data_IF_254405516171
#
_entry.id   IF_254405516171
#
_cell.length_a   1.000
_cell.length_b   1.000
_cell.length_c   1.000
_cell.angle_alpha   90.00
_cell.angle_beta   90.00
_cell.angle_gamma   90.00
#
_symmetry.space_group_name_H-M   'P 1'
#
loop_
_entity.id
_entity.type
_entity.pdbx_description
1 polymer ?
#
# COMPACT_ATOMS: atom_id res chain seq x y z
N UNK A 1 -70.46 48.51 -14.35
CA UNK A 1 -69.05 49.19 -14.72
C UNK A 1 -68.15 48.64 -13.79
N UNK A 2 -67.48 47.83 -14.99
CA UNK A 2 -66.20 47.44 -13.91
C UNK A 2 -64.72 48.26 -13.33
N UNK A 3 -64.24 48.58 -12.49
CA UNK A 3 -62.98 49.45 -11.98
C UNK A 3 -61.90 49.04 -12.91
N UNK A 4 -61.82 49.96 -13.58
CA UNK A 4 -60.41 49.52 -14.36
C UNK A 4 -59.23 49.83 -12.77
N UNK A 5 -58.47 48.76 -12.64
CA UNK A 5 -57.58 48.89 -11.56
C UNK A 5 -56.22 49.56 -12.04
N UNK A 6 -55.74 50.90 -12.08
CA UNK A 6 -54.93 51.46 -12.64
C UNK A 6 -53.55 50.87 -11.78
N UNK A 7 -52.92 50.01 -12.69
CA UNK A 7 -51.82 49.44 -12.82
C UNK A 7 -50.76 50.80 -12.55
N UNK A 8 -50.06 50.93 -11.28
CA UNK A 8 -48.76 52.01 -11.43
C UNK A 8 -47.65 51.22 -12.04
N UNK A 9 -47.18 52.10 -13.43
CA UNK A 9 -45.94 51.28 -13.79
C UNK A 9 -44.90 51.47 -12.88
N UNK A 10 -44.21 50.80 -12.54
CA UNK A 10 -43.02 50.67 -12.16
C UNK A 10 -41.67 50.86 -12.81
N UNK A 11 -40.45 51.89 -12.52
CA UNK A 11 -39.82 51.93 -13.54
C UNK A 11 -38.74 50.37 -13.10
N UNK A 12 -38.31 49.26 -14.19
CA UNK A 12 -37.84 48.19 -14.48
C UNK A 12 -36.63 48.03 -13.72
N UNK A 13 -35.75 49.12 -13.61
CA UNK A 13 -34.91 49.38 -13.03
C UNK A 13 -34.79 49.24 -11.66
N UNK A 14 -36.08 49.68 -10.47
CA UNK A 14 -36.45 50.14 -9.26
C UNK A 14 -37.02 48.20 -8.93
N UNK A 15 -37.76 47.54 -10.25
CA UNK A 15 -38.22 46.59 -9.12
C UNK A 15 -36.69 45.32 -9.32
N UNK A 16 -35.82 45.68 -10.30
CA UNK A 16 -34.45 44.26 -10.47
C UNK A 16 -33.92 44.67 -9.21
N UNK A 17 -33.52 46.12 -8.36
CA UNK A 17 -32.56 46.73 -7.65
C UNK A 17 -33.22 46.20 -6.56
N UNK A 18 -34.39 46.09 -5.99
CA UNK A 18 -35.56 45.50 -5.19
C UNK A 18 -35.31 44.23 -4.65
N UNK A 19 -34.97 43.86 -5.60
CA UNK A 19 -34.93 41.85 -6.09
C UNK A 19 -33.81 41.23 -5.74
N UNK A 20 -32.50 42.35 -5.94
CA UNK A 20 -31.33 42.24 -5.64
C UNK A 20 -30.90 42.85 -4.17
N UNK A 21 -31.45 43.48 -3.78
CA UNK A 21 -31.49 43.81 -2.47
C UNK A 21 -31.97 43.13 -1.61
N UNK A 22 -32.99 42.47 -1.87
CA UNK A 22 -34.03 41.29 -0.56
C UNK A 22 -33.07 39.70 -1.36
N UNK A 23 -32.08 39.35 -2.45
CA UNK A 23 -31.61 38.65 -2.22
C UNK A 23 -30.02 38.25 -1.93
N UNK A 24 -29.39 39.97 -1.53
CA UNK A 24 -28.57 40.17 -0.94
C UNK A 24 -28.73 40.38 0.75
N UNK A 25 -30.39 40.69 1.21
CA UNK A 25 -29.94 40.38 2.59
C UNK A 25 -30.55 38.99 3.23
N UNK A 26 -31.11 38.09 2.71
CA UNK A 26 -31.82 36.87 2.46
C UNK A 26 -30.15 36.07 2.71
N UNK A 27 -28.74 36.29 1.68
CA UNK A 27 -27.75 35.73 2.26
C UNK A 27 -27.22 36.13 2.99
N UNK A 28 -27.32 37.63 3.45
CA UNK A 28 -26.55 37.91 4.71
C UNK A 28 -27.01 37.28 5.99
N UNK A 29 -28.36 37.48 5.72
CA UNK A 29 -28.75 36.54 7.41
C UNK A 29 -28.80 35.13 7.13
N UNK A 30 -28.98 34.36 6.34
CA UNK A 30 -28.09 33.26 6.18
C UNK A 30 -26.73 32.79 6.50
N UNK A 31 -25.50 33.84 6.36
CA UNK A 31 -24.15 33.18 6.66
C UNK A 31 -24.00 33.54 8.35
N UNK A 32 -25.44 35.00 8.14
CA UNK A 32 -25.07 35.26 9.81
C UNK A 32 -25.44 33.95 10.81
N UNK A 33 -26.59 33.44 10.35
CA UNK A 33 -27.33 32.40 11.10
C UNK A 33 -26.31 30.98 10.84
N UNK A 34 -25.22 30.56 9.95
CA UNK A 34 -24.58 29.40 9.88
C UNK A 34 -23.34 30.12 10.75
N UNK A 35 -22.68 31.30 10.95
CA UNK A 35 -21.82 31.69 11.85
C UNK A 35 -22.44 31.89 13.21
N UNK A 36 -23.50 32.20 14.26
CA UNK A 36 -23.64 31.80 15.22
C UNK A 36 -24.26 30.14 15.36
N UNK A 37 -24.31 29.51 14.43
CA UNK A 37 -25.01 27.91 14.44
C UNK A 37 -23.40 27.39 15.12
N UNK A 38 -21.68 27.79 14.57
CA UNK A 38 -20.72 27.37 14.64
C UNK A 38 -20.10 28.43 15.75
N UNK A 39 -20.71 29.14 16.56
CA UNK A 39 -20.43 30.06 17.35
C UNK A 39 -20.91 29.59 18.69
N UNK A 40 -22.50 29.20 19.06
CA UNK A 40 -23.10 28.73 19.60
C UNK A 40 -22.32 26.88 19.69
N UNK A 41 -22.35 26.49 19.20
CA UNK A 41 -21.52 25.03 19.08
C UNK A 41 -20.23 25.50 19.63
N UNK A 42 -20.55 25.31 21.15
CA UNK A 42 -19.10 25.76 21.66
C UNK A 42 -18.20 24.39 21.68
N UNK A 43 -16.60 24.51 21.70
CA UNK A 43 -16.36 23.72 21.61
C UNK A 43 -16.69 22.72 22.24
N UNK A 44 -17.71 21.36 22.73
CA UNK A 44 -17.59 20.68 23.54
C UNK A 44 -16.10 20.32 24.68
N UNK A 45 -16.03 20.58 25.94
CA UNK A 45 -14.86 20.65 26.65
C UNK A 45 -14.74 18.81 26.19
N UNK A 46 -14.10 18.18 25.80
CA UNK A 46 -13.43 16.65 25.81
C UNK A 46 -13.55 16.58 26.83
N UNK A 47 -14.35 16.02 27.52
CA UNK A 47 -14.10 15.73 28.88
C UNK A 47 -13.59 13.74 28.95
N UNK A 48 -12.57 13.88 28.56
CA UNK A 48 -11.36 12.32 28.54
C UNK A 48 -12.49 11.67 29.97
N UNK A 49 -13.20 10.66 29.88
CA UNK A 49 -14.08 9.95 31.23
C UNK A 49 -12.48 9.38 31.89
N UNK A 50 -12.31 9.17 32.74
CA UNK A 50 -11.47 8.01 33.58
C UNK A 50 -11.27 6.89 33.15
N UNK A 51 -12.56 6.42 32.50
CA UNK A 51 -11.88 5.15 31.86
C UNK A 51 -11.15 5.22 30.38
N UNK A 52 -11.01 5.97 29.86
CA UNK A 52 -10.42 6.24 28.41
C UNK A 52 -8.86 6.68 29.49
N UNK A 53 -8.97 7.36 30.42
CA UNK A 53 -7.23 7.88 30.63
C UNK A 53 -6.72 5.87 30.84
N UNK A 54 -7.55 5.84 31.77
CA UNK A 54 -7.54 4.00 32.17
C UNK A 54 -6.85 3.13 30.94
N UNK A 55 -7.78 3.14 29.77
CA UNK A 55 -7.56 2.11 28.47
C UNK A 55 -6.20 2.98 27.95
N UNK A 56 -5.96 4.26 27.68
CA UNK A 56 -4.79 4.93 27.29
C UNK A 56 -3.92 4.66 27.99
N UNK A 57 -3.44 3.93 29.13
CA UNK A 57 -2.79 4.10 29.70
C UNK A 57 -2.02 2.44 30.07
N UNK A 58 -3.27 1.49 30.12
CA UNK A 58 -3.13 -0.06 29.55
C UNK A 58 -2.60 -0.45 28.22
N UNK A 59 -3.11 0.66 27.24
CA UNK A 59 -2.41 0.31 26.07
C UNK A 59 -1.20 1.18 25.53
N UNK A 60 -0.49 1.97 26.24
CA UNK A 60 0.41 2.39 26.41
C UNK A 60 2.13 1.56 27.05
N UNK A 61 1.49 1.15 28.23
CA UNK A 61 2.09 0.11 29.52
C UNK A 61 2.41 -1.17 28.08
N UNK A 62 1.13 -1.61 27.50
CA UNK A 62 1.72 -2.51 26.35
C UNK A 62 2.31 -2.63 25.74
N UNK A 63 2.55 -1.32 24.81
CA UNK A 63 3.50 -0.50 23.74
C UNK A 63 4.74 -0.64 24.08
N UNK A 64 4.66 0.19 25.39
CA UNK A 64 5.75 -0.07 25.96
C UNK A 64 6.85 -1.43 26.26
N UNK A 65 6.08 -1.98 27.54
CA UNK A 65 6.57 -3.37 27.09
C UNK A 65 6.78 -3.80 26.19
N UNK A 66 6.08 -4.39 24.97
CA UNK A 66 6.58 -4.87 24.05
C UNK A 66 7.10 -4.32 23.05
N UNK A 67 7.61 -2.73 23.24
CA UNK A 67 8.95 -2.11 22.67
C UNK A 67 10.08 -3.03 23.59
N UNK A 68 10.02 -2.54 24.63
CA UNK A 68 10.51 -2.72 25.81
C UNK A 68 11.30 -4.48 25.34
N UNK A 69 11.17 -5.35 25.50
CA UNK A 69 10.52 -6.76 24.82
C UNK A 69 11.59 -6.71 23.52
N UNK A 70 11.32 -6.03 22.50
CA UNK A 70 11.83 -5.96 21.12
C UNK A 70 13.28 -5.59 20.96
N UNK A 71 13.70 -4.55 22.12
CA UNK A 71 14.62 -4.18 21.95
C UNK A 71 15.48 -4.85 23.28
N UNK A 72 15.39 -6.39 23.95
CA UNK A 72 15.79 -6.92 24.19
C UNK A 72 16.06 -7.97 23.40
N UNK A 73 15.07 -8.68 22.68
CA UNK A 73 15.10 -9.27 21.86
C UNK A 73 16.39 -9.68 20.69
N UNK A 74 17.74 -10.80 20.92
CA UNK A 74 18.28 -10.33 19.95
C UNK A 74 17.91 -10.27 18.75
N UNK A 75 18.78 -9.61 18.33
CA UNK A 75 18.19 -9.48 16.58
C UNK A 75 18.32 -10.92 15.99
N UNK A 76 17.41 -10.99 15.37
CA UNK A 76 17.41 -12.53 14.54
C UNK A 76 18.43 -12.84 13.84
N UNK A 77 19.08 -13.87 14.28
CA UNK A 77 20.36 -14.40 13.56
C UNK A 77 20.41 -14.09 12.26
N UNK A 78 21.56 -13.14 11.53
CA UNK A 78 21.48 -13.18 10.13
C UNK A 78 21.50 -14.98 9.81
N UNK A 79 20.56 -14.47 8.63
CA UNK A 79 20.28 -15.56 7.56
C UNK A 79 21.91 -16.59 7.08
N UNK A 80 21.90 -17.61 7.43
CA UNK A 80 23.41 -18.07 7.03
C UNK A 80 23.78 -17.29 5.51
N UNK A 81 24.98 -17.13 5.49
CA UNK A 81 25.62 -16.33 4.45
C UNK A 81 25.29 -17.39 2.87
N UNK A 82 24.59 -18.56 2.84
CA UNK A 82 23.90 -18.99 1.64
C UNK A 82 22.97 -17.85 1.04
N UNK A 83 22.16 -17.22 1.82
CA UNK A 83 21.01 -16.79 1.07
C UNK A 83 21.14 -15.56 0.75
N UNK A 84 21.49 -14.93 -0.53
CA UNK A 84 21.60 -13.49 -0.89
C UNK A 84 20.47 -13.11 -1.95
N UNK A 85 19.24 -13.49 -1.59
CA UNK A 85 18.10 -13.46 -2.23
C UNK A 85 17.06 -13.72 -1.35
N UNK A 86 15.95 -12.14 -1.02
CA UNK A 86 14.59 -12.34 -0.46
C UNK A 86 13.47 -12.36 -1.63
N UNK A 87 12.52 -13.45 -1.36
CA UNK A 87 11.37 -12.54 -2.01
C UNK A 87 10.10 -11.73 -1.14
N UNK A 88 9.81 -11.42 -1.36
CA UNK A 88 8.96 -10.36 -0.45
C UNK A 88 7.04 -10.07 -0.86
N UNK A 89 6.19 -10.90 0.01
CA UNK A 89 5.16 -10.58 -0.62
C UNK A 89 3.99 -9.34 0.32
N UNK A 90 3.57 -9.29 -0.57
CA UNK A 90 2.39 -7.96 0.76
C UNK A 90 1.28 -8.75 1.12
N UNK A 91 0.86 -9.14 2.20
CA UNK A 91 -0.43 -9.59 2.66
C UNK A 91 -1.32 -8.81 3.28
N UNK A 92 -1.01 -8.10 3.89
CA UNK A 92 -2.27 -7.45 4.15
C UNK A 92 -2.19 -6.13 3.56
N UNK A 93 -3.19 -5.51 3.90
CA UNK A 93 -4.15 -4.16 3.51
C UNK A 93 -3.33 -3.14 4.25
N UNK A 94 -3.20 -1.78 3.37
CA UNK A 94 -2.30 -1.16 4.20
C UNK A 94 -3.99 0.08 4.18
N UNK A 95 -3.69 0.35 5.42
CA UNK A 95 -4.99 1.40 6.37
C UNK A 95 -4.34 2.46 7.75
N UNK A 96 -4.11 3.55 7.45
CA UNK A 96 -3.92 4.71 8.39
C UNK A 96 -1.93 4.60 8.93
N UNK A 97 -1.39 4.37 7.43
CA UNK A 97 0.21 3.64 7.61
C UNK A 97 1.18 5.25 8.05
N UNK A 98 1.92 5.32 8.67
CA UNK A 98 2.70 6.84 8.75
C UNK A 98 3.55 6.93 6.80
N UNK A 99 3.71 8.12 6.83
CA UNK A 99 4.46 8.11 5.10
C UNK A 99 5.55 7.81 5.10
N UNK A 100 6.34 7.24 6.10
CA UNK A 100 7.82 6.56 5.88
C UNK A 100 7.63 5.24 5.91
N UNK A 101 6.58 4.61 6.24
CA UNK A 101 6.30 2.84 6.19
C UNK A 101 6.28 2.91 4.37
N UNK A 102 4.67 3.63 4.15
CA UNK A 102 4.07 3.77 2.60
C UNK A 102 5.37 4.26 1.61
N UNK A 103 6.15 5.11 1.84
CA UNK A 103 7.74 5.46 0.71
C UNK A 103 8.36 4.23 0.71
N UNK A 104 8.45 3.19 1.60
CA UNK A 104 9.34 1.96 1.73
C UNK A 104 8.84 0.60 0.64
N UNK A 105 7.07 0.90 1.18
CA UNK A 105 6.30 -0.33 0.43
C UNK A 105 6.42 -0.13 -1.40
N UNK A 106 6.53 1.74 -1.35
CA UNK A 106 6.63 1.90 -2.73
C UNK A 106 7.80 1.86 -3.62
N UNK A 107 9.02 2.07 -2.70
CA UNK A 107 10.16 1.66 -3.23
C UNK A 107 10.46 0.10 -3.48
N UNK A 108 10.09 -0.79 -2.62
CA UNK A 108 9.94 -2.14 -3.04
C UNK A 108 8.69 -2.41 -3.83
N UNK A 109 8.26 -1.40 -4.16
CA UNK A 109 6.85 -1.50 -5.83
C UNK A 109 5.70 -2.57 -5.07
N UNK A 110 5.67 -3.07 -3.72
CA UNK A 110 4.75 -3.74 -3.36
C UNK A 110 3.41 -3.07 -3.19
N UNK A 111 2.95 -2.18 -4.55
CA UNK A 111 1.74 -1.80 -4.16
C UNK A 111 0.37 -1.86 -4.12
N UNK A 112 0.14 -3.50 -4.91
CA UNK A 112 -0.82 -4.35 -4.46
C UNK A 112 -1.27 -5.03 -3.38
N UNK A 113 -2.02 -5.24 -2.83
CA UNK A 113 -2.34 -6.52 -2.11
C UNK A 113 -2.06 -7.61 -2.59
N UNK A 114 -1.26 -9.07 -2.64
CA UNK A 114 -0.71 -10.32 -2.96
C UNK A 114 0.33 -9.65 -3.79
N UNK A 115 0.62 -8.51 -3.80
CA UNK A 115 2.24 -8.44 -5.13
C UNK A 115 3.23 -8.88 -4.56
N UNK A 116 4.35 -10.06 -5.30
CA UNK A 116 5.35 -10.22 -4.86
C UNK A 116 6.66 -9.58 -5.34
N UNK A 117 8.16 -9.36 -4.67
CA UNK A 117 9.25 -8.52 -5.69
C UNK A 117 10.03 -9.37 -5.20
N UNK A 118 11.33 -9.97 -6.20
CA UNK A 118 12.59 -10.19 -5.32
C UNK A 118 13.49 -8.65 -4.93
N UNK A 119 14.14 -9.23 -3.89
CA UNK A 119 14.82 -7.88 -2.87
C UNK A 119 16.05 -8.73 -2.64
N UNK A 120 17.08 -7.98 -3.52
CA UNK A 120 18.91 -8.47 -2.83
C UNK A 120 19.25 -7.67 -0.67
N UNK A 121 19.02 -9.19 -0.10
CA UNK A 121 19.30 -8.02 1.15
C UNK A 121 21.06 -7.98 1.35
N UNK A 122 20.67 -6.92 1.63
CA UNK A 122 21.72 -5.69 2.22
C UNK A 122 21.40 -5.16 3.52
N UNK A 123 22.25 -4.73 3.87
CA UNK A 123 21.76 -4.15 5.88
C UNK A 123 20.82 -3.13 5.34
N UNK A 124 21.25 -2.36 4.70
CA UNK A 124 19.78 -1.47 3.88
C UNK A 124 17.93 -2.53 3.71
N UNK A 125 18.07 -3.22 2.93
CA UNK A 125 17.41 -3.98 2.93
C UNK A 125 16.25 -4.56 3.03
N UNK A 126 17.68 -5.10 4.69
CA UNK A 126 17.32 -5.53 6.00
C UNK A 126 16.04 -4.93 6.80
N UNK A 127 16.82 -3.37 7.20
CA UNK A 127 16.14 -2.46 7.75
C UNK A 127 14.83 -2.24 7.19
N UNK A 128 14.94 -2.02 6.30
CA UNK A 128 13.57 -1.47 5.36
C UNK A 128 12.18 -2.77 5.72
N UNK A 129 12.57 -4.07 5.11
CA UNK A 129 12.06 -5.10 5.38
C UNK A 129 11.79 -5.19 6.91
N UNK A 130 12.34 -4.93 8.02
CA UNK A 130 12.23 -4.85 9.55
C UNK A 130 10.68 -3.95 9.87
N UNK A 131 10.84 -2.64 9.07
CA UNK A 131 10.18 -2.02 9.49
C UNK A 131 8.55 -2.37 8.39
N UNK A 132 8.52 -2.49 7.22
CA UNK A 132 7.16 -3.66 6.16
C UNK A 132 6.61 -4.70 7.01
N UNK A 133 7.67 -5.28 7.86
CA UNK A 133 7.28 -6.98 8.61
C UNK A 133 5.94 -7.05 9.31
N UNK A 134 4.78 -5.68 9.49
CA UNK A 134 3.51 -5.75 9.57
C UNK A 134 2.75 -6.20 8.76
N UNK A 135 3.03 -5.71 7.35
CA UNK A 135 2.09 -5.47 6.06
C UNK A 135 2.52 -7.23 5.38
N UNK A 136 3.81 -7.50 4.97
CA UNK A 136 4.65 -7.91 4.47
C UNK A 136 5.22 -9.09 4.82
N UNK A 137 4.88 -10.63 4.10
CA UNK A 137 5.78 -11.88 4.77
C UNK A 137 6.37 -11.70 3.71
N UNK A 138 8.33 -12.37 4.34
CA UNK A 138 9.18 -12.40 3.33
C UNK A 138 10.20 -13.82 3.64
N UNK A 139 10.83 -14.50 3.04
CA UNK A 139 11.48 -15.47 3.02
C UNK A 139 12.40 -15.40 1.70
N UNK A 140 13.62 -16.67 2.22
CA UNK A 140 14.26 -16.91 1.11
C UNK A 140 13.99 -17.84 0.25
N UNK A 141 13.53 -17.84 -1.42
CA UNK A 141 12.99 -18.37 -2.42
C UNK A 141 13.84 -19.69 -2.61
N UNK A 142 13.54 -20.85 -2.81
CA UNK A 142 14.44 -21.84 -3.20
C UNK A 142 14.04 -21.69 -5.19
N UNK A 143 15.44 -21.97 -6.00
CA UNK A 143 15.31 -21.76 -7.06
C UNK A 143 13.92 -22.18 -8.06
N UNK A 144 13.43 -23.89 -7.39
CA UNK A 144 12.35 -24.26 -8.41
C UNK A 144 11.08 -23.14 -7.89
N UNK A 145 10.92 -22.12 -6.60
CA UNK A 145 9.51 -21.24 -6.95
C UNK A 145 10.13 -20.10 -7.78
N UNK A 146 11.49 -19.53 -7.69
CA UNK A 146 12.23 -18.60 -8.72
C UNK A 146 11.88 -19.05 -9.83
N UNK A 147 11.76 -20.04 -10.38
CA UNK A 147 12.03 -20.19 -11.76
C UNK A 147 10.54 -20.48 -12.00
N UNK A 148 9.20 -20.99 -11.06
CA UNK A 148 7.74 -20.97 -11.52
C UNK A 148 7.03 -19.54 -11.89
N UNK A 149 7.89 -18.75 -10.43
CA UNK A 149 7.18 -17.82 -10.54
C UNK A 149 7.74 -16.81 -11.65
N UNK A 150 8.70 -16.96 -12.58
CA UNK A 150 9.13 -15.89 -13.49
C UNK A 150 8.58 -16.80 -14.33
N UNK A 151 8.50 -17.74 -14.66
CA UNK A 151 7.83 -18.68 -15.92
C UNK A 151 6.31 -18.52 -15.96
N UNK A 152 5.47 -18.84 -14.87
CA UNK A 152 3.63 -18.39 -15.00
C UNK A 152 3.66 -17.06 -14.84
N UNK A 153 4.58 -16.32 -14.22
CA UNK A 153 3.84 -14.54 -13.62
C UNK A 153 4.73 -13.61 -14.49
N UNK A 154 5.99 -14.35 -14.95
CA UNK A 154 6.59 -12.77 -15.36
C UNK A 154 6.20 -11.80 -16.34
N UNK A 155 6.62 -10.96 -16.09
CA UNK A 155 6.09 -9.58 -17.20
C UNK A 155 6.87 -8.98 -16.98
N UNK A 156 6.89 -8.05 -17.94
CA UNK A 156 8.23 -6.98 -18.02
C UNK A 156 7.21 -5.58 -18.72
N UNK A 157 7.81 -5.02 -18.34
CA UNK A 157 7.28 -3.31 -19.06
C UNK A 157 8.18 -2.79 -20.16
N UNK A 158 7.33 -3.06 -21.40
CA UNK A 158 8.10 -2.02 -23.05
C UNK A 158 7.13 -1.20 -22.84
N UNK A 159 8.10 0.41 -22.66
CA UNK A 159 7.16 1.72 -22.73
C UNK A 159 5.89 1.58 -22.16
N UNK A 160 4.67 1.99 -22.47
CA UNK A 160 3.62 1.30 -21.41
C UNK A 160 2.62 0.85 -21.40
N UNK A 161 3.10 -0.61 -21.93
CA UNK A 161 2.43 -1.91 -21.62
C UNK A 161 2.87 -2.82 -20.71
N UNK A 162 2.29 -3.81 -20.74
CA UNK A 162 3.11 -4.73 -19.91
C UNK A 162 3.18 -5.73 -21.11
N UNK A 163 4.11 -7.06 -20.99
CA UNK A 163 4.27 -8.01 -21.77
C UNK A 163 4.52 -8.93 -20.86
N UNK A 164 3.74 -10.39 -21.30
CA UNK A 164 5.01 -11.64 -20.59
C UNK A 164 6.17 -11.75 -21.14
N UNK A 165 6.89 -12.84 -20.58
CA UNK A 165 7.96 -13.26 -20.97
C UNK A 165 7.66 -14.66 -21.41
N UNK A 166 7.31 -14.25 -22.80
CA UNK A 166 7.14 -15.38 -23.73
C UNK A 166 8.60 -15.65 -25.16
N UNK A 167 8.90 -14.96 -25.29
CA UNK A 167 10.05 -15.09 -26.43
C UNK A 167 11.32 -14.75 -25.62
N UNK A 168 12.26 -15.29 -25.72
CA UNK A 168 13.75 -15.14 -25.43
C UNK A 168 14.14 -14.11 -26.56
N UNK A 169 13.99 -13.71 -27.93
CA UNK A 169 14.05 -12.19 -29.09
C UNK A 169 14.03 -11.33 -27.94
N UNK A 170 12.89 -10.99 -27.13
CA UNK A 170 12.50 -10.09 -26.34
C UNK A 170 13.20 -9.87 -25.35
N UNK A 171 13.51 -10.79 -24.40
CA UNK A 171 14.49 -11.15 -23.41
C UNK A 171 16.16 -10.21 -24.09
N UNK A 172 16.12 -10.74 -24.85
CA UNK A 172 17.91 -10.37 -25.95
C UNK A 172 17.88 -8.95 -26.11
N UNK A 173 16.38 -8.33 -27.22
CA UNK A 173 16.78 -6.85 -27.34
C UNK A 173 16.83 -6.10 -25.97
N UNK A 174 16.11 -6.69 -24.82
CA UNK A 174 16.00 -5.29 -23.56
C UNK A 174 17.57 -5.54 -23.04
N UNK A 175 17.79 -6.85 -22.65
CA UNK A 175 18.57 -7.39 -21.52
C UNK A 175 20.18 -7.61 -22.42
N UNK A 176 20.01 -8.08 -23.25
CA UNK A 176 21.45 -8.55 -24.28
C UNK A 176 22.74 -7.71 -23.57
N UNK A 177 22.42 -6.60 -23.66
CA UNK A 177 23.77 -5.75 -23.30
C UNK A 177 24.21 -6.23 -21.80
N UNK A 178 23.48 -6.32 -20.91
CA UNK A 178 23.76 -7.34 -19.50
C UNK A 178 23.90 -8.14 -19.63
N UNK A 179 24.39 -9.28 -20.96
CA UNK A 179 24.56 -10.66 -20.78
C UNK A 179 23.44 -11.51 -20.44
N UNK A 180 22.41 -11.01 -20.87
CA UNK A 180 21.41 -12.21 -20.38
C UNK A 180 20.26 -12.25 -21.80
N UNK A 181 20.13 -13.33 -22.14
CA UNK A 181 20.09 -13.50 -23.44
C UNK A 181 18.78 -14.38 -23.42
N UNK A 182 18.63 -15.44 -22.43
CA UNK A 182 17.35 -16.21 -22.02
C UNK A 182 16.76 -15.89 -21.15
N UNK A 183 15.72 -16.78 -20.84
CA UNK A 183 14.40 -17.15 -19.73
C UNK A 183 15.39 -17.38 -18.58
N UNK A 184 16.03 -18.43 -19.02
CA UNK A 184 17.01 -19.20 -17.92
C UNK A 184 18.37 -18.58 -17.29
N UNK A 185 18.85 -17.66 -18.24
CA UNK A 185 19.93 -16.91 -18.10
C UNK A 185 19.58 -15.71 -16.82
N UNK A 186 18.51 -15.32 -17.26
CA UNK A 186 17.52 -14.25 -16.37
C UNK A 186 16.60 -15.17 -14.89
N UNK A 187 16.69 -16.12 -14.88
CA UNK A 187 16.60 -16.87 -13.41
C UNK A 187 17.56 -17.35 -12.65
N UNK A 188 18.82 -17.80 -13.47
CA UNK A 188 19.97 -17.71 -12.63
C UNK A 188 20.93 -16.53 -12.09
N UNK A 189 20.35 -15.30 -13.34
CA UNK A 189 21.19 -13.83 -12.59
C UNK A 189 19.99 -13.87 -11.48
N UNK A 190 19.11 -13.97 -11.01
CA UNK A 190 17.89 -13.62 -9.80
C UNK A 190 18.29 -14.63 -8.69
N UNK A 191 18.27 -15.26 -9.07
CA UNK A 191 18.62 -16.59 -8.08
C UNK A 191 19.73 -16.43 -7.29
N UNK A 192 21.28 -16.07 -8.27
CA UNK A 192 22.38 -16.18 -8.11
C UNK A 192 22.83 -14.46 -7.04
N UNK A 193 21.68 -13.69 -7.08
CA UNK A 193 22.12 -12.20 -7.32
C UNK A 193 23.68 -11.98 -7.70
N UNK A 194 23.29 -12.16 -9.22
CA UNK A 194 24.72 -11.39 -10.06
C UNK A 194 24.99 -10.08 -10.21
N UNK A 195 25.89 -9.48 -11.07
CA UNK A 195 26.17 -8.38 -10.92
C UNK A 195 25.05 -7.06 -11.63
N UNK A 196 24.59 -7.82 -12.15
CA UNK A 196 22.98 -7.44 -13.39
C UNK A 196 21.60 -7.32 -12.77
N UNK A 197 21.84 -8.23 -11.21
CA UNK A 197 20.44 -8.49 -10.72
C UNK A 197 19.51 -7.38 -10.55
N UNK A 198 20.56 -5.63 -10.58
CA UNK A 198 19.75 -4.81 -10.17
C UNK A 198 18.66 -4.35 -11.88
N UNK A 199 19.42 -4.39 -12.96
CA UNK A 199 18.32 -4.21 -14.38
C UNK A 199 17.73 -5.83 -14.23
N UNK A 200 18.20 -6.72 -14.18
CA UNK A 200 17.15 -8.08 -14.58
C UNK A 200 15.98 -8.04 -13.06
N UNK A 201 15.83 -7.37 -11.92
CA UNK A 201 14.45 -7.13 -11.20
C UNK A 201 14.17 -5.96 -12.04
N UNK A 202 14.41 -5.27 -12.32
CA UNK A 202 13.89 -3.73 -12.31
C UNK A 202 12.67 -4.19 -13.98
N UNK A 203 13.58 -5.14 -14.81
CA UNK A 203 12.67 -4.97 -15.78
C UNK A 203 11.60 -6.36 -15.74
N UNK A 204 12.18 -7.19 -14.74
CA UNK A 204 10.27 -7.95 -13.89
C UNK A 204 9.84 -7.10 -13.34
N UNK A 205 8.53 -6.66 -13.87
CA UNK A 205 7.44 -6.37 -13.23
C UNK A 205 6.96 -6.67 -11.80
N UNK A 206 6.55 -6.42 -10.47
CA UNK A 206 6.16 -6.99 -9.39
C UNK A 206 5.45 -8.08 -10.07
N UNK A 207 5.29 -9.29 -9.08
CA UNK A 207 5.00 -10.30 -9.81
C UNK A 207 3.02 -10.12 -9.24
N UNK A 208 2.20 -10.49 -9.78
CA UNK A 208 0.70 -10.86 -9.24
C UNK A 208 0.33 -11.88 -8.77
N UNK A 209 0.19 -12.16 -7.32
CA UNK A 209 0.06 -13.53 -6.83
C UNK A 209 -1.78 -13.49 -7.22
N UNK A 210 -2.31 -14.57 -7.03
CA UNK A 210 -3.98 -14.46 -7.33
C UNK A 210 -3.51 -15.67 -5.80
N UNK A 211 -5.23 -14.93 -4.83
CA UNK A 211 -5.52 -16.28 -3.93
C UNK A 211 -6.55 -17.63 -4.65
N UNK A 212 -6.10 -18.56 -4.02
CA UNK A 212 -6.94 -19.62 -4.31
C UNK A 212 -8.74 -19.43 -3.84
N UNK A 213 -9.53 -19.55 -4.84
CA UNK A 213 -11.22 -19.16 -4.84
C UNK A 213 -11.99 -19.58 -3.60
N UNK A 214 -11.32 -20.96 -2.79
CA UNK A 214 -11.38 -21.59 -1.77
C UNK A 214 -10.70 -21.24 -0.18
N UNK A 215 -9.99 -20.39 -0.10
CA UNK A 215 -8.89 -20.15 0.99
C UNK A 215 -10.10 -19.05 2.08
N UNK A 216 -10.25 -19.91 3.08
CA UNK A 216 -10.98 -19.19 4.45
C UNK A 216 -10.31 -18.14 4.60
N UNK A 217 -11.02 -17.09 5.17
CA UNK A 217 -10.59 -15.68 5.61
C UNK A 217 -10.88 -15.97 6.74
N UNK A 218 -10.33 -15.47 7.87
CA UNK A 218 -10.21 -15.03 8.83
C UNK A 218 -11.37 -13.63 9.22
N UNK A 219 -11.79 -13.30 10.82
CA UNK A 219 -12.28 -12.33 11.04
C UNK A 219 -11.42 -11.06 10.51
N UNK A 220 -9.74 -10.50 10.62
CA UNK A 220 -9.24 -9.84 10.05
C UNK A 220 -8.98 -9.67 8.52
N UNK A 221 -9.68 -10.46 7.64
CA UNK A 221 -9.58 -10.61 6.12
C UNK A 221 -8.48 -10.81 5.68
N UNK A 222 -7.78 -11.99 6.52
CA UNK A 222 -6.34 -12.46 5.98
C UNK A 222 -6.56 -13.89 5.64
N UNK A 223 -6.25 -14.73 4.84
CA UNK A 223 -6.23 -15.87 4.29
C UNK A 223 -5.46 -16.65 5.44
N UNK A 224 -6.81 -17.46 6.39
CA UNK A 224 -5.94 -18.18 7.34
C UNK A 224 -4.84 -19.33 6.97
N UNK A 225 -4.73 -19.65 5.95
CA UNK A 225 -3.57 -20.37 5.59
C UNK A 225 -2.62 -19.91 5.42
N UNK A 226 -2.58 -18.60 4.93
CA UNK A 226 -1.16 -17.81 4.93
C UNK A 226 -0.50 -17.35 6.27
N UNK A 227 -1.17 -17.64 7.48
CA UNK A 227 -0.94 -16.72 8.49
C UNK A 227 -0.08 -15.48 8.89
N UNK A 228 0.77 -15.42 9.70
CA UNK A 228 1.15 -14.10 10.40
C UNK A 228 1.98 -13.36 9.19
N UNK A 229 2.16 -12.18 8.91
CA UNK A 229 3.05 -11.48 8.09
C UNK A 229 4.48 -11.25 8.97
N UNK A 230 5.62 -11.24 7.89
CA UNK A 230 6.79 -11.09 8.88
C UNK A 230 7.61 -11.94 8.29
N UNK A 231 9.00 -12.22 8.95
CA UNK A 231 9.98 -13.21 8.47
C UNK A 231 9.60 -14.94 8.64
N UNK A 232 9.85 -15.67 7.41
CA UNK A 232 9.45 -16.80 7.58
C UNK A 232 10.56 -17.83 6.95
N UNK A 233 11.83 -17.34 7.11
CA UNK A 233 13.07 -18.05 6.19
C UNK A 233 12.54 -19.09 5.31
N UNK A 234 12.98 -20.57 4.97
CA UNK A 234 12.42 -21.10 4.00
C UNK A 234 10.58 -21.61 3.90
N UNK A 235 9.59 -20.64 4.82
CA UNK A 235 8.56 -21.37 4.43
C UNK A 235 7.88 -20.59 3.56
N UNK A 236 8.28 -19.39 3.47
CA UNK A 236 8.03 -18.35 1.84
C UNK A 236 7.76 -18.88 0.87
N UNK A 237 8.55 -19.84 0.85
CA UNK A 237 7.99 -20.95 -0.36
C UNK A 237 6.99 -21.77 -0.40
N UNK A 238 6.05 -22.38 0.75
CA UNK A 238 5.07 -22.47 0.67
C UNK A 238 3.78 -21.37 0.56
N UNK A 239 4.07 -20.53 0.87
CA UNK A 239 3.03 -19.01 0.02
C UNK A 239 2.99 -19.30 -1.25
N UNK A 240 4.45 -18.92 -1.63
CA UNK A 240 4.65 -18.85 -3.26
C UNK A 240 3.84 -20.05 -3.65
N UNK A 241 3.93 -21.25 -3.47
CA UNK A 241 3.24 -22.78 -4.10
C UNK A 241 1.50 -22.16 -3.46
N UNK A 242 1.24 -21.56 -2.59
CA UNK A 242 -0.43 -21.59 -2.56
C UNK A 242 -0.57 -20.35 -3.60
N UNK A 243 -0.47 -18.97 -3.63
CA UNK A 243 -0.66 -18.22 -4.63
C UNK A 243 -0.37 -18.20 -5.72
N UNK A 244 0.66 -18.58 -6.50
CA UNK A 244 1.09 -18.77 -7.74
C UNK A 244 0.17 -19.68 -8.57
#
# INVERSE_FOLDING_TARGET
>A
MAQIKVIKLVPEYLLKKRKTYQAIKATQAKLALLEKRKVTKGKPLKFKRLEDFLKESHKKHRDETRIRRNERRPPAPLPPEKNKLAFAVRIREIKGISPKVMKVIQMMRLRKIFSGTFIKINKTSMEMMKMVEPYVAWGFPNLKSVRELILKRGQTRIGRRRVPLTDNALIEEHMGKTGIICLEDLIHEIYSVGKSFRAANNFLLPFKLSVPRHAARDKAGLLKDLGNPGFRATDINSIIRLLN
#
